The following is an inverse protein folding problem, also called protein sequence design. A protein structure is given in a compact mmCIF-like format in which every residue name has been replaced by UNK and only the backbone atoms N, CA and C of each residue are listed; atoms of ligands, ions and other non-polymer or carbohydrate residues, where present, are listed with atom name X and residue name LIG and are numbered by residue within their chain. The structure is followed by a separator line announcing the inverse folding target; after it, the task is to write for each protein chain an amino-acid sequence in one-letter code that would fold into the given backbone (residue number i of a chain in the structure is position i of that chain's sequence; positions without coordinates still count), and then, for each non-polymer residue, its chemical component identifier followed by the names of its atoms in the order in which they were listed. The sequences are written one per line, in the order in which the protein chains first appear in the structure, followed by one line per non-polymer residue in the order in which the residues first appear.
data_IF_237668904990
#
_entry.id   IF_237668904990
#
_cell.length_a   1.000
_cell.length_b   1.000
_cell.length_c   1.000
_cell.angle_alpha   90.00
_cell.angle_beta   90.00
_cell.angle_gamma   90.00
#
_symmetry.space_group_name_H-M   'P 1'
#
loop_
_entity.id
_entity.type
_entity.pdbx_description
1 polymer ?
#
# COMPACT_ATOMS: atom_id res chain seq x y z
N UNK A 1 -10.50 -1.75 -19.18
CA UNK A 1 -11.11 -0.68 -18.41
C UNK A 1 -11.81 -1.11 -17.26
N UNK A 2 -11.72 -0.11 -16.06
CA UNK A 2 -12.07 -0.86 -14.40
C UNK A 2 -13.60 0.05 -15.01
N UNK A 3 -14.57 -0.49 -14.60
CA UNK A 3 -16.16 -0.44 -14.21
C UNK A 3 -16.09 0.62 -13.76
N UNK A 4 -17.55 1.61 -14.45
CA UNK A 4 -17.50 3.21 -13.77
C UNK A 4 -17.88 3.24 -12.75
N UNK A 5 -18.55 1.89 -11.65
CA UNK A 5 -19.56 2.20 -11.08
C UNK A 5 -18.11 1.79 -9.75
N UNK A 6 -18.60 2.63 -8.06
CA UNK A 6 -17.87 2.27 -7.05
C UNK A 6 -17.04 1.80 -6.92
N UNK A 7 -16.24 2.09 -5.54
CA UNK A 7 -15.53 0.91 -4.84
C UNK A 7 -15.32 -0.56 -4.98
N UNK A 8 -16.96 -1.01 -5.06
CA UNK A 8 -17.24 -2.51 -5.03
C UNK A 8 -16.39 -3.25 -6.70
N UNK A 9 -16.96 -2.20 -7.97
CA UNK A 9 -15.72 -2.03 -9.60
C UNK A 9 -14.61 -2.23 -9.05
N UNK A 10 -13.50 -2.45 -8.33
CA UNK A 10 -12.27 -2.55 -8.01
C UNK A 10 -12.40 -3.84 -7.75
N UNK A 11 -12.94 -4.37 -6.70
CA UNK A 11 -13.20 -5.89 -6.53
C UNK A 11 -13.57 -6.54 -7.07
N UNK A 12 -14.93 -6.05 -8.13
CA UNK A 12 -15.11 -7.16 -9.34
C UNK A 12 -14.26 -7.69 -10.18
N UNK A 13 -13.41 -6.47 -10.86
CA UNK A 13 -12.42 -6.41 -11.63
C UNK A 13 -11.32 -7.21 -11.21
N UNK A 14 -10.77 -7.34 -9.89
CA UNK A 14 -9.91 -7.55 -9.27
C UNK A 14 -9.04 -8.94 -9.58
N UNK A 15 -9.87 -9.70 -10.15
CA UNK A 15 -9.49 -11.48 -11.01
C UNK A 15 -9.03 -10.92 -12.77
N UNK A 16 -9.24 -9.92 -13.01
CA UNK A 16 -9.26 -9.27 -14.12
C UNK A 16 -7.64 -8.66 -15.08
N UNK A 17 -6.73 -9.81 -15.57
CA UNK A 17 -5.43 -9.67 -15.96
C UNK A 17 -5.36 -7.93 -17.02
N UNK A 18 -5.17 -6.82 -16.78
CA UNK A 18 -5.04 -5.48 -16.77
C UNK A 18 -3.63 -5.44 -17.79
N UNK A 19 -3.39 -5.52 -18.92
CA UNK A 19 -2.27 -5.11 -19.72
C UNK A 19 -1.35 -3.77 -19.48
N UNK A 20 -2.37 -3.20 -19.74
CA UNK A 20 -1.75 -1.52 -19.48
C UNK A 20 -1.82 -1.53 -18.32
N UNK A 21 -1.70 -1.83 -17.23
CA UNK A 21 -1.41 -0.93 -16.04
C UNK A 21 0.15 -1.17 -16.03
N UNK A 22 0.83 0.13 -15.54
CA UNK A 22 2.09 0.38 -15.14
C UNK A 22 2.69 -1.01 -14.35
N UNK A 23 2.64 -1.74 -13.80
CA UNK A 23 3.33 -3.13 -13.09
C UNK A 23 3.78 -4.08 -14.25
N UNK A 24 2.41 -4.01 -15.37
CA UNK A 24 2.70 -4.74 -16.61
C UNK A 24 3.62 -4.49 -17.31
N UNK A 25 3.21 -3.19 -17.78
CA UNK A 25 3.87 -2.44 -18.77
C UNK A 25 5.59 -2.14 -18.42
N UNK A 26 5.93 -1.71 -17.22
CA UNK A 26 7.22 -2.07 -16.43
C UNK A 26 7.96 -3.15 -16.44
N UNK A 27 6.85 -4.41 -16.00
CA UNK A 27 7.88 -5.40 -16.07
C UNK A 27 7.85 -6.23 -17.26
N UNK A 28 7.08 -6.25 -18.26
CA UNK A 28 7.76 -5.78 -20.02
C UNK A 28 8.77 -5.27 -20.61
N UNK A 29 9.11 -3.96 -19.73
CA UNK A 29 10.59 -3.79 -20.07
C UNK A 29 11.85 -4.01 -19.52
N UNK A 30 11.27 -5.35 -18.32
CA UNK A 30 12.22 -5.61 -17.43
C UNK A 30 12.53 -5.53 -16.05
N UNK A 31 11.65 -4.13 -15.61
CA UNK A 31 12.07 -3.41 -14.40
C UNK A 31 11.28 -4.95 -13.35
N UNK A 32 12.01 -4.90 -12.14
CA UNK A 32 11.81 -5.45 -10.98
C UNK A 32 10.16 -4.50 -10.30
N UNK A 33 8.75 -5.53 -10.02
CA UNK A 33 7.79 -4.23 -9.77
C UNK A 33 7.21 -4.76 -8.51
N UNK A 34 7.02 -3.76 -7.70
CA UNK A 34 6.50 -4.09 -6.50
C UNK A 34 4.89 -3.28 -6.40
N UNK A 35 4.07 -3.67 -5.41
CA UNK A 35 2.96 -2.48 -4.33
C UNK A 35 2.70 -2.95 -3.25
N UNK A 36 3.22 -1.95 -2.15
CA UNK A 36 3.32 -2.04 -0.43
C UNK A 36 1.99 -1.44 -0.46
N UNK A 37 1.56 -2.07 0.55
CA UNK A 37 0.60 -1.55 1.54
C UNK A 37 0.56 -2.03 2.73
N UNK A 38 0.92 -0.90 3.85
CA UNK A 38 1.08 -0.72 5.33
C UNK A 38 -0.35 -1.19 5.81
N UNK A 39 -1.55 -1.68 5.24
CA UNK A 39 -2.68 -2.39 5.53
C UNK A 39 -3.06 -3.51 5.10
N UNK A 40 -4.32 -3.98 5.54
CA UNK A 40 -4.39 -5.60 5.39
C UNK A 40 -4.39 -5.83 4.18
N UNK A 41 -3.98 -6.76 4.08
CA UNK A 41 -3.33 -7.56 2.99
C UNK A 41 -4.65 -7.60 2.11
N UNK A 42 -5.30 -8.54 2.08
CA UNK A 42 -7.01 -9.03 1.55
C UNK A 42 -8.01 -7.74 1.43
N UNK A 43 -7.88 -6.50 1.64
CA UNK A 43 -8.10 -5.04 1.42
C UNK A 43 -8.41 -4.93 0.40
N UNK A 44 -10.12 -4.67 -0.13
CA UNK A 44 -10.17 -4.48 -1.17
C UNK A 44 -10.18 -5.39 -2.32
N UNK A 45 -9.99 -6.48 -2.04
CA UNK A 45 -9.10 -7.96 -2.87
C UNK A 45 -7.86 -7.73 -3.75
N UNK A 46 -7.17 -6.56 -3.30
CA UNK A 46 -5.53 -6.22 -3.44
C UNK A 46 -5.02 -7.11 -3.82
N UNK A 47 -4.94 -8.34 -3.00
CA UNK A 47 -3.89 -9.16 -2.90
C UNK A 47 -3.81 -10.50 -4.51
N UNK A 48 -5.45 -9.74 -5.23
CA UNK A 48 -5.80 -10.74 -6.70
C UNK A 48 -5.93 -9.40 -7.66
N UNK A 49 -6.22 -8.03 -7.28
CA UNK A 49 -5.53 -7.28 -7.94
C UNK A 49 -4.59 -6.48 -8.64
N UNK A 50 -3.65 -6.55 -7.95
CA UNK A 50 -1.90 -5.99 -8.07
C UNK A 50 -1.30 -7.08 -8.94
N UNK A 51 -1.39 -8.27 -8.27
CA UNK A 51 -0.81 -9.32 -9.03
C UNK A 51 -1.34 -9.18 -10.56
N UNK A 52 -2.36 -8.70 -11.06
CA UNK A 52 -2.89 -9.11 -12.08
C UNK A 52 -2.80 -7.80 -13.12
N UNK A 53 -2.45 -6.68 -12.22
CA UNK A 53 -1.56 -5.82 -12.35
C UNK A 53 0.12 -5.42 -13.12
N UNK A 54 0.58 -6.63 -12.87
CA UNK A 54 1.91 -6.66 -12.71
C UNK A 54 2.95 -6.38 -11.54
N UNK A 55 1.98 -6.63 -10.19
CA UNK A 55 3.39 -6.16 -8.86
C UNK A 55 3.22 -7.18 -8.16
N UNK A 56 4.45 -8.09 -7.24
CA UNK A 56 4.33 -8.01 -6.81
C UNK A 56 4.21 -7.55 -5.31
N UNK A 57 2.79 -8.35 -4.97
CA UNK A 57 2.40 -7.22 -3.69
C UNK A 57 2.66 -7.83 -2.18
N UNK A 58 2.82 -6.66 -1.92
CA UNK A 58 2.91 -6.97 -0.02
C UNK A 58 2.00 -6.17 0.63
N UNK A 59 2.11 -6.65 1.74
CA UNK A 59 0.70 -5.96 2.84
C UNK A 59 1.00 -6.77 3.89
N UNK A 60 0.21 -6.14 5.22
CA UNK A 60 0.06 -6.73 6.23
C UNK A 60 -0.91 -7.71 6.48
N UNK A 61 -0.37 -9.13 6.63
CA UNK A 61 -0.47 -10.19 6.43
C UNK A 61 -0.06 -10.96 5.18
N UNK A 62 1.01 -10.41 4.68
CA UNK A 62 1.57 -11.04 3.45
C UNK A 62 2.78 -10.33 2.79
N UNK A 63 3.82 -10.86 4.80
CA UNK A 63 5.10 -10.39 4.35
C UNK A 63 6.04 -9.28 5.02
N UNK A 64 4.91 -8.15 5.64
CA UNK A 64 5.32 -7.11 6.36
C UNK A 64 5.22 -7.34 7.70
N UNK A 65 3.98 -8.26 8.25
CA UNK A 65 4.30 -8.30 10.11
C UNK A 65 5.62 -8.41 10.59
N UNK A 66 6.20 -8.82 10.00
CA UNK A 66 7.52 -9.28 10.69
C UNK A 66 8.27 -7.91 10.63
N UNK A 67 8.07 -7.07 10.39
CA UNK A 67 9.15 -5.46 9.89
C UNK A 67 8.55 -4.40 10.05
N UNK A 68 6.71 -4.42 10.31
CA UNK A 68 5.87 -3.25 11.03
C UNK A 68 5.21 -3.88 11.55
N UNK A 69 4.66 -2.52 12.67
CA UNK A 69 3.52 -2.71 13.20
C UNK A 69 1.95 -2.66 12.94
N UNK A 70 1.78 -4.01 12.64
CA UNK A 70 0.15 -4.08 11.74
C UNK A 70 -0.76 -3.80 12.31
N UNK A 71 -0.69 -4.15 13.80
CA UNK A 71 -1.88 -4.33 14.61
C UNK A 71 -2.55 -2.66 15.08
N UNK A 72 -1.27 -1.66 14.44
CA UNK A 72 -1.38 -0.16 15.18
C UNK A 72 -2.28 0.68 14.06
N UNK A 73 -3.54 1.13 14.53
CA UNK A 73 -4.34 1.80 13.49
C UNK A 73 -3.60 3.48 13.61
N UNK A 74 -3.69 4.14 12.35
CA UNK A 74 -3.18 3.50 11.07
C UNK A 74 -1.46 3.21 11.40
N UNK A 75 -0.93 2.62 10.72
CA UNK A 75 -0.06 1.73 10.53
C UNK A 75 1.01 2.74 9.95
N UNK A 76 1.92 3.16 9.94
CA UNK A 76 3.45 3.74 9.83
C UNK A 76 3.85 3.81 8.62
N UNK A 77 3.37 4.53 7.63
CA UNK A 77 4.08 4.69 6.02
C UNK A 77 5.63 4.54 6.27
N UNK A 78 6.13 5.22 6.98
CA UNK A 78 7.80 5.30 7.08
C UNK A 78 7.96 3.94 7.46
N UNK A 79 7.51 3.62 8.38
CA UNK A 79 7.98 1.43 8.96
C UNK A 79 7.83 0.72 7.28
N UNK A 80 6.69 1.53 6.69
CA UNK A 80 6.20 0.10 5.50
C UNK A 80 7.71 0.74 4.53
N UNK A 81 7.88 1.86 4.46
CA UNK A 81 8.80 2.34 3.48
C UNK A 81 10.27 1.20 3.94
N UNK A 82 10.95 1.60 4.79
CA UNK A 82 11.92 0.99 5.71
C UNK A 82 12.00 -0.30 5.82
N UNK A 83 10.95 -1.18 6.04
CA UNK A 83 10.44 -2.36 6.06
C UNK A 83 10.49 -2.78 4.18
N UNK A 84 10.45 -2.33 3.59
CA UNK A 84 10.49 -3.00 1.72
C UNK A 84 11.50 -1.87 1.30
N UNK A 85 12.02 -1.09 1.49
CA UNK A 85 13.37 -1.40 0.55
C UNK A 85 14.66 -2.05 0.25
N UNK A 86 14.27 -2.97 0.79
CA UNK A 86 15.79 -4.08 0.76
C UNK A 86 14.73 -4.96 -0.07
N UNK A 87 14.01 -4.66 -0.91
CA UNK A 87 12.87 -5.19 -1.60
C UNK A 87 13.72 -5.47 -3.05
N UNK A 88 14.00 -3.94 -3.25
CA UNK A 88 14.01 -3.44 -4.74
C UNK A 88 15.70 -2.61 -4.93
N UNK A 89 16.09 -2.38 -3.63
CA UNK A 89 17.45 -1.55 -3.73
C UNK A 89 18.49 -1.76 -4.96
N UNK A 90 18.64 -3.06 -4.89
CA UNK A 90 20.17 -3.61 -5.45
C UNK A 90 19.05 -4.08 -7.27
N UNK A 91 18.11 -3.48 -7.41
CA UNK A 91 17.45 -3.85 -8.82
C UNK A 91 17.91 -2.85 -9.69
N UNK A 92 18.55 -2.75 -10.78
CA UNK A 92 19.18 -2.44 -12.04
C UNK A 92 17.89 -1.03 -12.54
N UNK A 93 16.67 -1.38 -12.17
CA UNK A 93 15.33 -0.80 -13.09
C UNK A 93 14.25 -1.71 -11.83
N UNK A 94 13.70 -0.65 -10.93
CA UNK A 94 12.77 -1.33 -10.67
C UNK A 94 11.46 0.01 -10.77
N UNK A 95 10.28 -0.13 -10.73
CA UNK A 95 9.07 0.55 -10.39
C UNK A 95 7.98 -0.01 -8.87
N UNK A 96 8.10 0.59 -8.18
CA UNK A 96 7.12 0.51 -7.01
C UNK A 96 6.21 1.44 -6.63
N UNK A 97 5.37 1.07 -6.20
CA UNK A 97 3.87 1.37 -5.91
C UNK A 97 3.53 1.21 -4.67
N UNK A 98 3.60 2.47 -3.21
CA UNK A 98 2.94 2.30 -2.23
C UNK A 98 1.84 2.65 -2.43
N UNK A 99 0.67 2.10 -1.23
CA UNK A 99 -0.41 2.87 -0.91
C UNK A 99 -0.28 3.19 0.82
N UNK A 100 0.03 4.31 1.05
CA UNK A 100 -0.06 4.89 2.30
C UNK A 100 -1.02 5.15 3.16
N UNK A 101 -1.39 5.42 4.26
CA UNK A 101 -2.78 4.82 5.35
C UNK A 101 -2.17 6.03 6.36
N UNK A 102 -0.72 6.43 6.68
CA UNK A 102 -0.58 7.28 8.09
C UNK A 102 -1.66 8.49 8.29
N UNK A 103 -2.19 9.20 7.17
CA UNK A 103 -2.77 10.45 6.93
C UNK A 103 -4.01 10.09 6.69
N UNK A 104 -4.95 9.02 6.69
CA UNK A 104 -5.84 8.44 6.47
C UNK A 104 -6.56 8.61 7.50
N UNK A 105 -8.14 9.12 7.24
CA UNK A 105 -9.33 9.54 8.56
C UNK A 105 -9.01 9.88 10.15
N UNK A 106 -10.02 9.96 10.44
CA UNK A 106 -10.24 9.77 11.97
C UNK A 106 -8.71 10.95 12.64
N UNK A 107 -8.28 12.06 11.82
CA UNK A 107 -8.08 12.91 12.24
C UNK A 107 -8.28 13.55 13.76
N UNK A 108 -8.33 12.66 14.76
CA UNK A 108 -8.40 12.90 15.95
C UNK A 108 -7.37 12.19 17.10
N UNK A 109 -7.56 12.69 18.23
CA UNK A 109 -6.26 11.90 19.05
C UNK A 109 -7.05 10.88 19.59
N UNK A 110 -7.85 10.09 19.52
CA UNK A 110 -8.95 9.51 20.36
C UNK A 110 -8.55 8.16 19.39
N UNK A 111 -9.04 8.16 17.93
CA UNK A 111 -8.95 7.22 16.31
C UNK A 111 -7.73 7.06 15.87
N UNK A 112 -7.10 7.79 15.85
CA UNK A 112 -5.83 7.91 15.04
C UNK A 112 -4.58 8.18 15.64
N UNK A 113 -3.18 6.88 15.93
CA UNK A 113 -2.17 6.61 16.41
C UNK A 113 -1.31 8.20 16.11
N UNK A 114 -1.58 7.83 14.58
CA UNK A 114 -0.32 9.09 14.30
C UNK A 114 -0.59 10.44 14.40
N UNK A 115 -2.31 11.13 14.90
CA UNK A 115 -2.64 12.02 15.48
C UNK A 115 -2.25 12.02 17.13
N UNK A 116 -2.09 11.27 17.44
CA UNK A 116 -1.79 10.92 19.27
C UNK A 116 -0.69 11.32 19.13
N UNK A 117 0.02 10.50 18.26
CA UNK A 117 1.72 10.71 18.70
C UNK A 117 2.32 12.24 18.68
N UNK A 118 1.81 13.04 17.85
CA UNK A 118 1.81 14.40 16.85
C UNK A 118 0.92 15.44 18.18
N UNK A 119 0.57 15.14 18.85
CA UNK A 119 -0.59 15.96 19.56
C UNK A 119 -0.03 17.21 20.40
N UNK A 120 0.98 17.15 20.79
CA UNK A 120 1.99 18.40 21.29
C UNK A 120 2.96 18.97 20.45
N UNK A 121 3.07 18.65 19.44
CA UNK A 121 3.50 19.63 18.13
C UNK A 121 2.48 20.56 17.67
N UNK A 122 0.95 20.15 18.06
CA UNK A 122 -0.03 21.09 17.27
C UNK A 122 -1.15 21.98 18.56
N UNK A 123 -0.52 21.35 19.87
CA UNK A 123 -1.55 21.62 21.40
C UNK A 123 -2.19 22.88 21.11
N UNK A 124 -0.74 23.96 20.45
CA UNK A 124 -1.09 25.37 20.92
C UNK A 124 -1.51 25.96 19.03
N UNK A 125 -2.23 25.65 18.20
CA UNK A 125 -2.19 25.76 17.10
C UNK A 125 -4.12 25.84 17.66
N UNK A 126 -5.03 26.77 17.12
CA UNK A 126 -6.38 27.25 17.66
C UNK A 126 -6.66 26.39 15.91
#
# INVERSE_FOLDING_TARGET
MLPKESVWSFSKSSKNYLPYAYGNLFKEMGYTTYAFHDGTYKYYNRHLSHPNMGYTYKACGNGLEKSMKCKIWPQSDLEMINATYDYYKDSEHFMTYYMTISGHLQYNFYGNNMSYRNRELVKDLD
#
